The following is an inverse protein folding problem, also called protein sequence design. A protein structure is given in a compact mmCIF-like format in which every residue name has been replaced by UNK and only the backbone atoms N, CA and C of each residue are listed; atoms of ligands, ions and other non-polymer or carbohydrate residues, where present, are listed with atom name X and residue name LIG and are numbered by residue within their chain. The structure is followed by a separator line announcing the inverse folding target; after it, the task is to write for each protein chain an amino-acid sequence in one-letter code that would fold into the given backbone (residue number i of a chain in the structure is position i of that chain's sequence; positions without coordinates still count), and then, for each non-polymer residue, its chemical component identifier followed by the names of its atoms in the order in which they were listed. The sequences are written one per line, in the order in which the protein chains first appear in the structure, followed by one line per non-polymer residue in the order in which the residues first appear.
data_IF_318258722359
#
_entry.id   IF_318258722359
#
_cell.length_a   1.000
_cell.length_b   1.000
_cell.length_c   1.000
_cell.angle_alpha   90.00
_cell.angle_beta   90.00
_cell.angle_gamma   90.00
#
_symmetry.space_group_name_H-M   'P 1'
#
loop_
_entity.id
_entity.type
_entity.pdbx_description
1 polymer ?
#
# COMPACT_ATOMS: atom_id res chain seq x y z
N UNK A 1 -6.27 -12.91 -8.76
CA UNK A 1 -5.15 -13.08 -7.65
C UNK A 1 -6.08 -12.96 -6.57
N UNK A 2 -5.91 -14.29 -5.71
CA UNK A 2 -6.39 -13.67 -4.54
C UNK A 2 -5.35 -14.49 -3.82
N UNK A 3 -4.30 -13.38 -2.72
CA UNK A 3 -3.65 -13.98 -1.75
C UNK A 3 -4.57 -14.42 -0.68
N UNK A 4 -4.33 -15.56 -0.43
CA UNK A 4 -4.87 -16.22 0.27
C UNK A 4 -4.43 -17.45 1.08
N UNK A 5 -4.47 -17.82 2.19
CA UNK A 5 -3.85 -19.35 2.73
C UNK A 5 -5.08 -19.98 3.23
N UNK A 6 -6.21 -20.17 2.77
CA UNK A 6 -7.41 -20.52 2.65
C UNK A 6 -8.10 -20.01 3.84
N UNK A 7 -7.41 -18.96 4.80
CA UNK A 7 -8.23 -18.08 5.76
C UNK A 7 -9.20 -17.38 4.67
N UNK A 8 -10.78 -17.33 5.03
CA UNK A 8 -11.34 -16.17 4.60
C UNK A 8 -11.79 -15.17 4.88
N UNK A 9 -11.10 -15.00 5.83
CA UNK A 9 -11.37 -13.48 6.99
C UNK A 9 -9.81 -12.88 7.53
N UNK A 10 -9.51 -11.52 7.85
CA UNK A 10 -8.29 -11.54 8.33
C UNK A 10 -7.05 -11.31 7.33
N UNK A 11 -7.52 -11.70 6.15
CA UNK A 11 -6.38 -10.98 4.77
C UNK A 11 -6.02 -9.89 4.97
N UNK A 12 -4.71 -9.26 5.05
CA UNK A 12 -3.90 -8.26 4.46
C UNK A 12 -3.40 -7.98 3.55
N UNK A 13 -3.51 -7.16 2.37
CA UNK A 13 -2.40 -7.01 1.52
C UNK A 13 -1.60 -5.42 1.40
N UNK A 14 -0.75 -5.27 1.63
CA UNK A 14 -0.04 -4.34 1.37
C UNK A 14 0.10 -3.99 -0.06
N UNK A 15 -0.53 -3.39 -1.07
CA UNK A 15 -0.24 -3.10 -2.05
C UNK A 15 1.05 -1.86 -2.46
N UNK A 16 1.77 -2.45 -2.81
CA UNK A 16 3.51 -1.41 -3.00
C UNK A 16 3.94 -1.24 -3.95
N UNK A 17 4.22 0.09 -4.60
CA UNK A 17 4.47 0.72 -5.99
C UNK A 17 4.46 2.39 -6.22
N UNK A 18 5.57 2.59 -6.70
CA UNK A 18 5.65 4.20 -6.72
C UNK A 18 4.17 4.77 -7.03
N UNK A 19 4.52 6.25 -6.96
CA UNK A 19 3.43 7.04 -7.98
C UNK A 19 3.52 6.75 -9.44
N UNK A 20 2.51 7.04 -9.92
CA UNK A 20 2.08 5.76 -11.14
C UNK A 20 2.65 4.79 -11.57
N UNK A 21 2.42 3.82 -10.95
CA UNK A 21 3.18 2.60 -10.85
C UNK A 21 2.07 1.75 -11.64
N UNK A 22 0.72 1.92 -11.48
CA UNK A 22 -0.34 1.33 -12.25
C UNK A 22 -0.93 0.73 -10.71
N UNK A 23 -1.08 0.74 -9.76
CA UNK A 23 -1.64 0.64 -8.43
C UNK A 23 -3.14 0.01 -8.24
N UNK A 24 -4.09 1.12 -9.19
CA UNK A 24 -5.23 1.49 -8.92
C UNK A 24 -5.49 -0.06 -10.27
N UNK A 25 -4.81 -0.31 -11.53
CA UNK A 25 -5.19 -0.84 -12.26
C UNK A 25 -4.79 -2.27 -11.58
N UNK A 26 -3.79 -2.58 -11.20
CA UNK A 26 -3.55 -3.86 -10.61
C UNK A 26 -5.03 -3.89 -9.72
N UNK A 27 -5.09 -3.22 -8.97
CA UNK A 27 -6.16 -3.34 -7.83
C UNK A 27 -7.80 -3.75 -9.14
N UNK A 28 -7.82 -3.38 -9.91
CA UNK A 28 -9.35 -3.73 -10.50
C UNK A 28 -9.05 -5.14 -11.50
N UNK A 29 -7.89 -5.23 -12.18
CA UNK A 29 -7.43 -6.03 -12.89
C UNK A 29 -6.91 -7.48 -11.76
N UNK A 30 -6.35 -7.66 -10.83
CA UNK A 30 -6.25 -8.99 -10.28
C UNK A 30 -6.15 -9.04 -8.72
N UNK A 31 -7.10 -7.76 -8.28
CA UNK A 31 -7.32 -8.60 -6.46
C UNK A 31 -8.96 -8.18 -6.67
N UNK A 32 -9.64 -9.09 -5.89
CA UNK A 32 -11.23 -8.89 -5.47
C UNK A 32 -11.35 -8.04 -4.36
N UNK A 33 -10.88 -6.39 -4.63
CA UNK A 33 -10.87 -5.38 -3.82
C UNK A 33 -12.67 -5.06 -3.24
N UNK A 34 -13.93 -6.10 -3.53
CA UNK A 34 -14.96 -6.15 -3.10
C UNK A 34 -15.20 -6.48 -1.37
N UNK A 35 -13.91 -7.84 -1.43
CA UNK A 35 -13.68 -8.48 -0.22
C UNK A 35 -13.17 -7.82 0.56
N UNK A 36 -12.28 -6.80 0.34
CA UNK A 36 -11.89 -5.98 1.57
C UNK A 36 -11.89 -4.58 1.81
N UNK A 37 -11.82 -4.34 2.93
CA UNK A 37 -11.70 -3.00 3.49
C UNK A 37 -10.52 -1.93 2.86
N UNK A 38 -10.85 -0.98 1.70
CA UNK A 38 -9.34 -0.08 1.36
C UNK A 38 -9.07 0.83 2.41
N UNK A 39 -7.64 0.73 2.45
CA UNK A 39 -6.81 2.64 3.24
C UNK A 39 -6.55 2.80 2.01
N UNK A 40 -6.76 4.02 2.11
CA UNK A 40 -5.88 4.56 1.29
C UNK A 40 -6.34 5.90 1.41
N UNK A 41 -4.93 6.78 1.37
CA UNK A 41 -4.36 8.17 1.72
C UNK A 41 -5.44 9.02 0.83
N UNK A 42 -5.60 9.14 -0.32
CA UNK A 42 -6.40 9.79 -1.29
C UNK A 42 -8.03 9.84 -0.90
N UNK A 43 -8.50 8.69 -0.29
CA UNK A 43 -9.75 7.83 0.77
C UNK A 43 -9.90 8.85 1.48
N UNK A 44 -9.05 9.38 2.73
CA UNK A 44 -9.05 9.89 3.73
C UNK A 44 -9.14 11.70 3.06
N UNK A 45 -8.41 12.25 2.04
CA UNK A 45 -8.63 13.67 1.42
C UNK A 45 -10.07 13.62 1.27
N UNK A 46 -10.73 12.41 0.46
CA UNK A 46 -11.73 13.04 0.11
C UNK A 46 -12.69 12.74 1.07
N UNK A 47 -12.62 12.08 2.18
CA UNK A 47 -13.47 12.16 4.04
C UNK A 47 -13.37 13.61 3.94
N UNK A 48 -12.24 13.78 4.10
CA UNK A 48 -12.10 15.68 4.95
C UNK A 48 -12.27 16.90 3.90
N UNK A 49 -12.07 16.53 2.39
CA UNK A 49 -12.99 17.29 1.90
C UNK A 49 -14.06 17.47 2.27
N UNK A 50 -15.58 16.10 2.35
CA UNK A 50 -16.49 16.14 2.11
C UNK A 50 -16.79 16.94 4.05
N UNK A 51 -16.20 16.44 4.96
CA UNK A 51 -16.23 16.68 6.02
C UNK A 51 -16.33 18.48 6.15
N UNK A 52 -15.33 19.34 5.36
CA UNK A 52 -15.11 20.34 5.37
C UNK A 52 -16.60 21.10 4.56
N UNK A 53 -16.99 20.39 3.35
CA UNK A 53 -18.18 20.87 2.63
C UNK A 53 -19.32 21.19 3.23
N UNK A 54 -19.78 19.81 4.75
CA UNK A 54 -20.28 19.72 5.77
C UNK A 54 -20.58 20.89 6.48
N UNK A 55 -19.54 21.59 6.72
CA UNK A 55 -19.10 22.72 7.85
C UNK A 55 -18.56 21.26 9.19
N UNK A 56 -18.08 20.71 8.93
CA UNK A 56 -17.52 19.65 10.34
C UNK A 56 -16.38 20.48 11.09
N UNK A 57 -16.74 20.84 12.20
CA UNK A 57 -15.62 21.52 13.00
C UNK A 57 -14.67 20.94 13.11
N UNK A 58 -13.30 21.93 12.90
CA UNK A 58 -11.87 21.83 12.58
C UNK A 58 -11.21 21.06 11.01
N UNK A 59 -12.20 21.60 10.19
CA UNK A 59 -11.83 21.53 8.67
C UNK A 59 -12.52 22.24 8.35
N UNK A 60 -12.51 23.35 8.30
CA UNK A 60 -12.99 24.95 7.81
C UNK A 60 -11.93 25.63 6.78
N UNK A 61 -10.48 25.49 7.05
CA UNK A 61 -9.44 25.56 6.09
C UNK A 61 -9.24 24.91 5.20
N UNK A 62 -10.02 23.68 5.11
CA UNK A 62 -10.10 23.19 3.90
C UNK A 62 -11.15 23.45 2.75
N UNK A 63 -11.41 24.76 3.14
CA UNK A 63 -13.30 25.14 2.13
C UNK A 63 -12.77 25.90 0.95
N UNK A 64 -13.34 25.55 -0.11
CA UNK A 64 -12.42 25.78 -1.10
C UNK A 64 -11.01 25.35 -1.97
N UNK A 65 -10.67 24.50 -0.95
CA UNK A 65 -8.97 24.09 -1.31
C UNK A 65 -9.11 23.00 -2.64
N UNK A 66 -9.01 22.62 -3.55
CA UNK A 66 -8.69 21.73 -4.29
C UNK A 66 -7.16 20.69 -3.94
N UNK A 67 -7.78 19.64 -3.46
CA UNK A 67 -7.09 18.92 -3.18
C UNK A 67 -5.89 18.12 -4.67
N UNK A 68 -6.43 18.43 -5.93
CA UNK A 68 -5.76 18.29 -6.87
C UNK A 68 -4.91 18.87 -6.58
N UNK A 69 -4.55 20.31 -6.96
CA UNK A 69 -3.51 21.28 -7.10
C UNK A 69 -2.27 20.81 -6.19
N UNK A 70 -0.96 20.98 -6.44
CA UNK A 70 -0.25 20.97 -5.68
C UNK A 70 -0.07 21.99 -4.41
N UNK A 71 -0.48 23.04 -4.21
CA UNK A 71 -0.82 23.96 -3.17
C UNK A 71 -1.54 23.53 -2.56
N UNK A 72 -2.60 22.77 -2.84
CA UNK A 72 -4.02 22.28 -1.95
C UNK A 72 -3.21 20.94 -1.28
N UNK A 73 -3.07 20.13 -2.13
CA UNK A 73 -2.42 18.47 -1.81
C UNK A 73 -1.44 18.89 -0.84
N UNK A 74 -1.14 19.93 -0.56
CA UNK A 74 0.35 20.31 0.70
C UNK A 74 -0.59 20.57 1.81
N UNK A 75 -1.91 20.89 1.16
CA UNK A 75 -2.64 21.84 2.84
C UNK A 75 -3.30 20.27 2.91
N UNK A 76 -3.69 19.48 2.25
CA UNK A 76 -4.66 18.83 2.95
C UNK A 76 -3.44 17.14 3.50
N UNK A 77 -2.06 17.34 2.93
CA UNK A 77 -1.07 16.55 3.64
C UNK A 77 -0.42 17.45 4.82
N UNK A 78 -0.75 18.97 5.22
CA UNK A 78 -0.33 19.20 6.38
C UNK A 78 -1.90 18.79 7.61
N UNK A 79 -2.86 18.94 7.02
CA UNK A 79 -3.83 18.69 8.04
C UNK A 79 -4.40 17.51 8.61
N UNK A 80 -3.77 16.26 7.65
CA UNK A 80 -4.04 15.14 7.97
C UNK A 80 -2.51 14.49 8.92
N UNK A 81 -1.60 15.65 9.28
CA UNK A 81 -0.54 15.40 9.72
C UNK A 81 -1.13 15.86 11.14
N UNK A 82 -1.40 17.15 10.90
CA UNK A 82 -2.03 17.56 12.80
C UNK A 82 -3.27 16.70 13.58
N UNK A 83 -4.01 16.52 12.24
CA UNK A 83 -5.00 15.89 13.10
C UNK A 83 -4.76 14.11 13.07
N UNK A 84 -3.99 13.63 12.80
CA UNK A 84 -3.59 12.51 12.62
C UNK A 84 -4.33 11.18 11.93
N UNK A 85 -5.14 11.77 11.24
CA UNK A 85 -6.83 11.55 10.84
C UNK A 85 -6.60 9.77 10.18
N UNK A 86 -5.65 9.46 9.01
CA UNK A 86 -5.21 8.48 8.63
C UNK A 86 -4.38 7.63 9.93
N UNK A 87 -4.04 7.81 10.64
CA UNK A 87 -3.72 6.71 11.79
C UNK A 87 -5.03 6.72 12.44
N UNK A 88 -6.04 7.52 13.01
CA UNK A 88 -7.31 7.07 14.11
C UNK A 88 -8.17 6.63 12.97
N UNK A 89 -8.63 6.96 11.48
CA UNK A 89 -8.99 5.60 10.51
C UNK A 89 -8.48 4.48 10.17
N UNK A 90 -7.47 4.01 10.26
CA UNK A 90 -6.87 3.02 10.25
C UNK A 90 -6.56 2.00 12.00
N UNK A 91 -6.74 2.62 12.62
CA UNK A 91 -6.61 2.46 13.69
C UNK A 91 -8.51 1.88 13.93
N UNK A 92 -9.06 2.49 13.96
CA UNK A 92 -10.76 2.43 14.17
C UNK A 92 -11.39 1.14 13.31
N UNK A 93 -10.58 0.95 11.89
CA UNK A 93 -11.09 0.18 10.91
C UNK A 93 -10.16 -1.46 11.73
N UNK A 94 -8.97 -1.34 12.63
CA UNK A 94 -8.32 -2.47 12.46
C UNK A 94 -8.33 -2.83 14.31
N UNK A 95 -9.06 -1.86 14.90
CA UNK A 95 -8.88 -1.99 16.47
C UNK A 95 -10.04 -2.34 17.29
N UNK A 96 -10.63 -3.20 16.79
CA UNK A 96 -11.99 -3.72 17.43
C UNK A 96 -11.80 -4.91 18.56
N UNK A 97 -11.47 -4.24 19.85
CA UNK A 97 -11.01 -5.69 21.14
C UNK A 97 -11.86 -6.70 21.29
N UNK A 98 -13.43 -6.20 21.12
CA UNK A 98 -14.35 -7.86 21.20
C UNK A 98 -14.48 -8.28 19.69
N UNK A 99 -13.70 -7.89 18.94
CA UNK A 99 -13.42 -8.78 17.08
C UNK A 99 -13.08 -10.42 17.53
N UNK A 100 -14.63 -11.41 17.36
CA UNK A 100 -14.28 -12.47 17.23
C UNK A 100 -13.23 -12.74 16.02
N UNK A 101 -12.76 -14.37 15.92
CA UNK A 101 -11.55 -14.52 15.30
C UNK A 101 -12.30 -14.44 13.69
N UNK A 102 -13.32 -15.01 13.91
CA UNK A 102 -14.18 -14.86 12.34
C UNK A 102 -14.60 -13.32 11.46
N UNK A 103 -14.55 -12.29 12.71
CA UNK A 103 -14.98 -10.93 12.49
C UNK A 103 -13.78 -9.99 11.88
N UNK A 104 -12.50 -10.75 11.69
CA UNK A 104 -11.30 -9.17 11.34
C UNK A 104 -11.67 -9.56 9.68
N UNK A 105 -11.72 -7.95 9.40
CA UNK A 105 -11.93 -7.37 8.04
C UNK A 105 -10.82 -7.78 7.32
N UNK A 106 -10.93 -8.31 5.92
CA UNK A 106 -10.28 -8.17 5.04
C UNK A 106 -9.48 -6.54 4.63
N UNK A 107 -7.77 -6.32 4.20
CA UNK A 107 -7.54 -5.15 4.49
C UNK A 107 -6.23 -5.08 3.54
N UNK A 108 -6.73 -4.01 2.22
CA UNK A 108 -6.14 -3.94 1.41
C UNK A 108 -5.40 -2.29 1.75
N UNK A 109 -4.45 -1.96 1.84
CA UNK A 109 -3.10 -0.71 2.09
C UNK A 109 -2.72 0.11 0.87
N UNK A 110 -3.86 0.21 -0.02
CA UNK A 110 -2.98 0.99 -1.20
C UNK A 110 -2.55 2.23 -1.36
N UNK A 111 -1.28 2.22 -0.95
CA UNK A 111 -0.20 3.34 -0.62
C UNK A 111 1.42 3.23 -1.56
N UNK A 112 1.91 4.01 -1.67
CA UNK A 112 3.31 3.63 -2.04
C UNK A 112 4.51 3.32 -1.17
N UNK A 113 3.97 2.88 0.12
CA UNK A 113 5.01 2.47 0.98
C UNK A 113 6.40 2.77 0.35
N UNK A 114 6.76 4.14 0.31
CA UNK A 114 8.42 4.39 -0.01
C UNK A 114 8.85 4.83 0.99
N UNK A 115 8.61 4.74 2.44
CA UNK A 115 9.60 5.15 3.43
C UNK A 115 9.63 3.77 4.07
N UNK A 116 10.81 3.74 4.77
CA UNK A 116 11.35 2.60 5.36
C UNK A 116 11.27 2.37 6.98
N UNK A 117 10.10 1.13 7.49
CA UNK A 117 9.77 1.07 8.29
C UNK A 117 7.89 0.51 8.30
N UNK A 118 7.22 1.81 6.80
CA UNK A 118 5.96 1.75 7.52
C UNK A 118 5.52 0.48 7.64
N UNK A 119 5.90 -0.50 6.29
CA UNK A 119 5.32 -1.59 6.33
C UNK A 119 5.17 -2.56 7.88
N UNK A 120 6.66 -2.57 8.38
CA UNK A 120 6.83 -3.22 9.64
C UNK A 120 5.95 -2.40 10.85
N UNK A 121 6.05 -0.98 10.66
CA UNK A 121 5.02 -0.41 12.11
C UNK A 121 3.55 -0.95 11.95
N UNK A 122 3.04 -1.10 10.40
CA UNK A 122 1.65 -1.36 10.71
C UNK A 122 1.34 -2.50 10.48
N UNK A 123 2.38 -3.35 9.97
CA UNK A 123 2.32 -4.79 10.39
C UNK A 123 2.51 -5.01 11.90
N UNK A 124 3.50 -4.86 12.48
CA UNK A 124 3.34 -4.96 14.25
C UNK A 124 1.97 -4.43 14.80
N UNK A 125 1.34 -3.43 14.25
CA UNK A 125 0.32 -2.92 15.10
C UNK A 125 -1.02 -3.76 14.73
N UNK A 126 -0.87 -4.47 13.64
CA UNK A 126 -1.83 -5.22 12.99
C UNK A 126 -2.03 -6.84 13.97
N UNK A 127 -0.44 -7.27 14.31
CA UNK A 127 -0.47 -8.55 15.06
C UNK A 127 -1.12 -7.87 16.49
N UNK A 128 -0.61 -6.70 16.95
CA UNK A 128 -1.03 -6.65 18.24
C UNK A 128 -2.78 -6.37 18.36
N UNK A 129 -3.24 -6.26 16.62
CA UNK A 129 -4.95 -6.85 16.70
C UNK A 129 -5.20 -7.80 16.68
N UNK A 130 -4.31 -9.09 16.61
CA UNK A 130 -4.37 -10.49 16.56
C UNK A 130 -4.67 -10.79 14.92
N UNK A 131 -4.25 -10.04 14.17
CA UNK A 131 -3.98 -10.71 12.98
C UNK A 131 -2.83 -11.41 12.26
N UNK A 132 -2.68 -12.18 11.72
CA UNK A 132 -1.88 -13.78 11.92
C UNK A 132 -1.04 -12.81 10.45
N UNK A 133 0.66 -13.30 11.03
CA UNK A 133 1.56 -12.75 9.82
C UNK A 133 1.48 -13.88 8.32
N UNK A 134 0.76 -14.82 8.49
CA UNK A 134 0.47 -15.62 7.65
C UNK A 134 -0.24 -15.00 6.62
N UNK A 135 -1.55 -14.30 7.04
CA UNK A 135 -2.50 -13.59 6.50
C UNK A 135 -2.21 -12.14 5.88
N UNK A 136 -0.55 -11.97 5.95
CA UNK A 136 -0.07 -10.29 5.73
C UNK A 136 0.95 -11.01 4.16
N UNK A 137 0.14 -10.44 3.57
CA UNK A 137 0.63 -10.67 1.86
C UNK A 137 1.14 -9.17 1.42
N UNK A 138 1.99 -9.55 0.25
CA UNK A 138 2.97 -8.23 -0.22
C UNK A 138 2.52 -8.36 -1.99
N UNK A 139 2.11 -7.14 -2.04
CA UNK A 139 2.12 -7.32 -3.70
C UNK A 139 2.77 -6.22 -4.27
N UNK A 140 3.34 -6.32 -5.05
CA UNK A 140 4.61 -5.01 -5.46
C UNK A 140 4.13 -4.77 -7.04
N UNK A 141 3.86 -3.80 -7.29
CA UNK A 141 3.20 -3.04 -8.67
C UNK A 141 4.67 -2.50 -9.21
N UNK A 142 5.66 -2.93 -10.04
CA UNK A 142 6.57 -2.69 -10.31
C UNK A 142 6.54 -2.30 -11.84
N UNK A 143 6.78 -0.72 -12.18
CA UNK A 143 6.70 -0.31 -13.50
C UNK A 143 8.25 0.49 -13.41
N UNK A 144 9.22 0.61 -14.74
CA UNK A 144 10.09 1.27 -15.21
C UNK A 144 9.73 2.90 -14.71
N UNK A 145 10.65 3.45 -14.44
CA UNK A 145 10.43 5.20 -13.87
C UNK A 145 10.12 6.18 -15.27
N UNK A 146 10.80 5.47 -16.44
CA UNK A 146 10.35 6.80 -17.24
C UNK A 146 8.86 6.08 -17.51
N UNK A 147 8.61 5.14 -17.78
CA UNK A 147 7.24 4.56 -17.82
C UNK A 147 6.04 5.38 -17.05
N UNK A 148 6.72 5.10 -16.06
CA UNK A 148 5.54 5.75 -14.52
C UNK A 148 5.73 7.30 -14.99
N UNK A 149 6.98 8.46 -15.26
CA UNK A 149 6.76 9.45 -15.64
C UNK A 149 5.57 9.89 -16.76
N UNK A 150 6.39 9.03 -18.21
CA UNK A 150 5.28 9.39 -19.35
C UNK A 150 3.62 9.02 -18.41
N UNK A 151 2.89 8.34 -17.68
CA UNK A 151 2.21 8.02 -17.53
C UNK A 151 1.21 9.10 -16.40
N UNK A 152 2.17 9.81 -15.10
CA UNK A 152 2.32 10.59 -14.98
C UNK A 152 1.63 12.28 -15.40
N UNK A 153 2.57 12.14 -17.20
CA UNK A 153 2.13 13.60 -18.02
C UNK A 153 0.40 13.47 -18.20
N UNK A 154 0.34 12.09 -18.58
CA UNK A 154 -0.80 11.68 -18.97
C UNK A 154 -1.71 11.55 -18.15
N UNK A 155 -1.86 12.21 -16.80
CA UNK A 155 -3.16 11.90 -16.01
C UNK A 155 -3.32 14.10 -16.08
N UNK A 156 -4.81 13.63 -15.38
CA UNK A 156 -5.29 15.26 -14.91
C UNK A 156 -4.73 15.56 -13.57
N UNK A 157 -4.69 14.78 -12.67
CA UNK A 157 -3.38 15.20 -11.51
C UNK A 157 -1.52 14.66 -11.96
N UNK A 158 -1.01 15.75 -12.09
CA UNK A 158 0.42 15.40 -12.19
C UNK A 158 0.94 15.50 -11.04
N UNK A 159 2.29 14.74 -10.65
CA UNK A 159 2.72 14.76 -9.25
C UNK A 159 4.42 15.46 -10.17
N UNK A 160 5.34 15.90 -9.03
CA UNK A 160 6.83 16.56 -9.90
C UNK A 160 7.31 14.99 -10.35
N UNK A 161 8.17 15.48 -11.05
CA UNK A 161 9.26 14.46 -11.54
C UNK A 161 9.69 13.63 -10.85
N UNK A 162 10.53 14.66 -9.51
CA UNK A 162 11.17 13.87 -8.36
C UNK A 162 10.70 12.93 -7.49
N UNK A 163 9.04 13.49 -7.11
CA UNK A 163 8.55 12.42 -6.30
C UNK A 163 7.95 11.43 -7.07
N UNK A 164 7.89 11.34 -8.48
CA UNK A 164 7.87 10.16 -9.07
C UNK A 164 9.39 8.76 -8.48
N UNK A 165 9.88 9.88 -9.44
CA UNK A 165 11.12 8.94 -8.87
C UNK A 165 11.75 8.56 -7.71
N UNK A 166 11.47 9.46 -6.70
CA UNK A 166 12.01 9.05 -5.05
C UNK A 166 10.66 8.09 -4.67
N UNK A 167 9.44 8.46 -4.92
CA UNK A 167 8.99 7.12 -4.42
C UNK A 167 8.89 5.97 -5.31
N UNK A 168 8.98 5.53 -6.39
CA UNK A 168 9.58 3.99 -6.97
C UNK A 168 10.75 3.67 -6.20
N UNK A 169 11.98 4.35 -6.55
CA UNK A 169 12.77 3.92 -6.02
C UNK A 169 12.76 3.32 -4.49
N UNK A 170 12.30 4.38 -3.53
CA UNK A 170 11.83 3.99 -2.05
C UNK A 170 11.11 2.61 -2.10
N UNK A 171 9.89 2.16 -2.99
CA UNK A 171 9.33 1.05 -2.81
C UNK A 171 9.94 0.30 -3.70
N UNK A 172 10.58 0.49 -4.07
CA UNK A 172 11.72 -0.67 -5.15
C UNK A 172 12.68 -1.19 -3.57
N UNK A 173 13.05 -0.50 -3.01
CA UNK A 173 14.29 -0.72 -1.89
C UNK A 173 13.64 -1.52 -0.70
N UNK A 174 12.33 -0.94 -0.41
CA UNK A 174 11.40 -1.61 1.07
C UNK A 174 10.48 -3.18 0.35
N UNK A 175 10.76 -3.14 -1.31
CA UNK A 175 10.13 -4.37 -1.19
C UNK A 175 11.36 -5.37 -1.56
N UNK A 176 12.64 -5.01 -1.89
CA UNK A 176 13.43 -5.80 -2.16
C UNK A 176 14.15 -5.93 -0.29
N UNK A 177 14.20 -5.33 0.39
CA UNK A 177 14.18 -5.12 2.12
C UNK A 177 13.43 -6.49 2.87
N UNK A 178 12.03 -6.43 2.08
CA UNK A 178 11.18 -7.04 3.10
C UNK A 178 11.63 -8.57 2.38
N UNK A 179 11.99 -8.89 0.91
CA UNK A 179 11.69 -10.21 -0.01
C UNK A 179 13.04 -10.79 0.38
N UNK A 180 14.01 -10.33 1.10
CA UNK A 180 15.23 -10.46 1.50
C UNK A 180 15.63 -10.99 3.26
N UNK A 181 14.43 -10.30 3.72
CA UNK A 181 14.25 -10.82 5.34
C UNK A 181 15.61 -9.47 5.32
N UNK A 182 16.04 -8.42 4.94
CA UNK A 182 16.77 -7.52 5.47
C UNK A 182 15.88 -6.62 6.78
N UNK A 183 14.37 -6.48 6.29
CA UNK A 183 14.00 -6.13 7.51
C UNK A 183 13.17 -7.66 8.26
N UNK A 184 13.80 -8.19 9.32
CA UNK A 184 14.26 -9.12 10.54
C UNK A 184 12.86 -9.29 10.97
N UNK A 185 12.31 -7.86 11.79
CA UNK A 185 11.55 -7.44 12.54
C UNK A 185 9.94 -7.51 11.93
N UNK A 186 9.89 -6.98 10.82
CA UNK A 186 7.98 -7.03 10.41
C UNK A 186 7.61 -8.50 10.01
N UNK A 187 6.77 -8.24 10.74
CA UNK A 187 6.04 -9.67 10.96
C UNK A 187 5.02 -10.01 9.67
N UNK A 188 5.53 -10.19 8.42
CA UNK A 188 5.05 -10.55 7.13
C UNK A 188 5.43 -11.90 6.52
N UNK A 189 4.49 -12.83 6.64
CA UNK A 189 4.64 -14.16 6.51
C UNK A 189 3.82 -14.54 5.34
N UNK A 190 2.58 -14.04 4.83
CA UNK A 190 2.15 -14.37 3.99
C UNK A 190 2.57 -14.20 2.11
N UNK A 191 1.53 -14.12 1.19
CA UNK A 191 2.19 -14.61 -0.15
C UNK A 191 2.69 -12.94 -0.32
N UNK A 192 3.88 -13.58 -1.13
CA UNK A 192 4.64 -12.53 -2.16
C UNK A 192 4.63 -12.50 -3.64
N UNK A 193 3.96 -11.51 -4.29
CA UNK A 193 3.32 -11.32 -5.78
C UNK A 193 4.64 -10.45 -6.23
N UNK A 194 4.83 -10.33 -7.25
CA UNK A 194 5.11 -8.96 -7.98
C UNK A 194 4.08 -9.00 -9.46
N UNK A 195 3.64 -7.69 -9.76
CA UNK A 195 2.72 -7.37 -10.56
C UNK A 195 3.99 -7.04 -11.89
N UNK A 196 4.18 -7.27 -13.10
CA UNK A 196 5.07 -6.42 -14.03
C UNK A 196 4.48 -6.81 -15.62
N UNK A 197 4.21 -5.33 -15.95
CA UNK A 197 3.58 -5.26 -17.44
C UNK A 197 2.63 -6.51 -17.48
N UNK A 198 1.75 -6.12 -15.89
CA UNK A 198 -0.06 -6.81 -16.36
C UNK A 198 0.27 -8.44 -16.05
N UNK A 199 1.59 -8.52 -15.82
CA UNK A 199 1.87 -9.91 -15.39
C UNK A 199 2.05 -10.11 -14.08
N UNK A 200 1.37 -11.60 -13.60
CA UNK A 200 1.14 -11.83 -11.93
C UNK A 200 2.55 -12.50 -12.06
N UNK A 201 3.44 -12.55 -10.77
CA UNK A 201 4.69 -13.44 -10.73
C UNK A 201 4.79 -13.27 -9.08
N UNK A 202 4.39 -15.11 -8.95
CA UNK A 202 4.06 -15.61 -7.46
C UNK A 202 5.55 -15.37 -6.90
N UNK A 203 6.01 -15.06 -5.75
CA UNK A 203 7.48 -15.13 -5.50
C UNK A 203 7.42 -15.92 -4.07
N UNK A 204 6.75 -15.89 -3.29
CA UNK A 204 6.57 -17.04 -2.57
C UNK A 204 5.50 -17.15 -1.82
N UNK A 205 4.76 -18.39 -1.27
CA UNK A 205 3.44 -18.66 -0.87
C UNK A 205 3.73 -18.64 0.86
N UNK A 206 2.48 -18.58 1.46
CA UNK A 206 2.37 -18.29 2.54
C UNK A 206 3.20 -19.21 3.61
N UNK A 207 3.76 -18.62 4.46
CA UNK A 207 4.33 -19.82 5.24
C UNK A 207 5.55 -20.21 5.28
N UNK A 208 5.81 -20.17 3.65
CA UNK A 208 7.37 -20.60 2.83
C UNK A 208 8.22 -19.40 2.86
N UNK A 209 9.47 -20.30 2.64
CA UNK A 209 10.61 -18.96 3.10
C UNK A 209 10.82 -18.48 1.29
N UNK A 210 11.63 -17.32 0.82
CA UNK A 210 12.11 -17.34 -0.42
C UNK A 210 12.83 -18.54 -0.68
N UNK A 211 12.78 -18.85 -1.66
CA UNK A 211 13.88 -19.48 -2.30
C UNK A 211 15.02 -18.33 -2.95
N UNK A 212 16.44 -18.51 -2.57
CA UNK A 212 17.14 -17.19 -3.13
C UNK A 212 17.67 -17.38 -4.24
N UNK A 213 18.00 -18.82 -4.19
CA UNK A 213 18.64 -19.67 -5.38
C UNK A 213 17.75 -20.24 -6.69
N UNK A 214 16.58 -20.23 -6.50
CA UNK A 214 15.67 -19.91 -7.24
C UNK A 214 15.65 -19.71 -8.42
N UNK A 215 14.94 -19.92 -9.91
CA UNK A 215 14.78 -18.99 -11.13
C UNK A 215 13.97 -17.93 -11.14
N UNK A 216 12.45 -18.00 -9.74
CA UNK A 216 11.91 -17.02 -9.50
C UNK A 216 12.79 -16.03 -8.92
N UNK A 217 13.55 -15.79 -8.21
CA UNK A 217 14.67 -15.04 -7.49
C UNK A 217 15.57 -14.89 -8.68
N UNK A 218 16.13 -15.14 -9.19
CA UNK A 218 16.72 -15.09 -10.16
C UNK A 218 15.96 -13.53 -11.15
N UNK A 219 15.11 -14.05 -11.73
CA UNK A 219 13.87 -13.48 -12.74
C UNK A 219 13.64 -12.47 -11.98
N UNK A 220 13.21 -12.24 -10.52
CA UNK A 220 13.06 -11.21 -9.95
C UNK A 220 13.97 -10.01 -9.85
N UNK A 221 15.02 -10.34 -9.60
CA UNK A 221 16.54 -9.49 -9.37
C UNK A 221 16.85 -9.25 -10.45
N UNK A 222 17.00 -9.79 -11.79
CA UNK A 222 17.24 -9.39 -13.00
C UNK A 222 16.12 -8.14 -13.34
N UNK A 223 14.45 -8.16 -13.38
CA UNK A 223 13.34 -7.35 -13.43
C UNK A 223 13.37 -6.14 -12.26
N UNK A 224 13.96 -6.48 -11.51
CA UNK A 224 14.81 -5.28 -10.19
C UNK A 224 15.72 -4.35 -11.23
N UNK A 225 16.57 -4.81 -11.60
CA UNK A 225 18.01 -4.45 -12.01
C UNK A 225 18.90 -4.72 -11.04
N UNK A 226 18.74 -5.68 -10.04
CA UNK A 226 20.06 -5.83 -8.75
C UNK A 226 21.12 -7.23 -9.38
N UNK A 227 21.03 -7.75 -10.50
CA UNK A 227 21.54 -9.06 -10.97
C UNK A 227 22.16 -8.47 -12.60
#
# INVERSE_FOLDING_TARGET
MSPNNGAKYGQVIFLVGGAASGKSTAIRKFIDSSSYKTINPDGVKDLMRQASEKGITGFEDLAGVDPNTPKGASVYHQKMRDTKISSRYSKRITSDPNRSADAYPNLLFDRTFSFAGEIENISKSLIRYGYKPENIHIVYVFTDVNIALKRNRERSRTLADDIIVQSAKGAKKNFIDLLFQRMKSAPVNGDFFMIVNERVITIKKSGKRVDRSGDVAKKVARTLGIL
#
